data_IF_938324716220
#
_entry.id   IF_938324716220
#
_cell.length_a   1.000
_cell.length_b   1.000
_cell.length_c   1.000
_cell.angle_alpha   90.00
_cell.angle_beta   90.00
_cell.angle_gamma   90.00
#
_symmetry.space_group_name_H-M   'P 1'
#
loop_
_entity.id
_entity.type
_entity.pdbx_description
1 polymer ?
#
# COMPACT_ATOMS: atom_id res chain seq x y z
N UNK A 1 65.58 -8.49 -2.87
CA UNK A 1 64.66 -8.70 -1.91
C UNK A 1 63.61 -7.49 -1.93
N UNK A 2 62.53 -8.00 -3.04
CA UNK A 2 61.29 -6.88 -2.78
C UNK A 2 59.57 -7.73 -3.57
N UNK A 3 60.28 -9.14 -3.52
CA UNK A 3 58.98 -10.03 -4.35
C UNK A 3 58.52 -11.22 -3.08
N UNK A 4 59.13 -11.15 -1.75
CA UNK A 4 58.69 -11.67 -1.13
C UNK A 4 57.59 -11.17 0.00
N UNK A 5 56.93 -11.09 -0.01
CA UNK A 5 56.40 -9.75 0.58
C UNK A 5 54.71 -9.77 0.34
N UNK A 6 54.57 -9.80 -1.01
CA UNK A 6 53.20 -9.81 -1.77
C UNK A 6 52.78 -11.01 -1.67
N UNK A 7 53.40 -12.03 -1.61
CA UNK A 7 52.37 -13.53 -1.30
C UNK A 7 52.25 -14.09 -0.10
N UNK A 8 52.61 -13.22 1.32
CA UNK A 8 51.83 -13.50 2.36
C UNK A 8 50.52 -12.83 2.66
N UNK A 9 50.41 -11.80 1.64
CA UNK A 9 49.21 -10.80 1.85
C UNK A 9 47.85 -11.36 0.79
N UNK A 10 47.99 -12.38 0.67
CA UNK A 10 46.97 -13.17 -0.45
C UNK A 10 46.36 -14.80 0.74
N UNK A 11 46.87 -14.77 1.46
CA UNK A 11 46.46 -15.92 2.74
C UNK A 11 45.53 -15.60 3.25
N UNK A 12 45.52 -13.53 4.34
CA UNK A 12 44.65 -13.75 5.34
C UNK A 12 43.50 -13.14 4.69
N UNK A 13 42.85 -12.89 3.73
CA UNK A 13 41.53 -12.85 3.56
C UNK A 13 41.06 -14.40 3.70
N UNK A 14 41.35 -15.11 3.91
CA UNK A 14 39.97 -16.21 3.96
C UNK A 14 39.84 -16.69 5.60
N UNK A 15 39.86 -15.89 6.51
CA UNK A 15 39.62 -16.32 8.05
C UNK A 15 38.81 -15.02 8.42
N UNK A 16 38.34 -14.56 8.27
CA UNK A 16 37.03 -13.97 8.71
C UNK A 16 35.50 -14.55 8.27
N UNK A 17 35.12 -15.64 7.77
CA UNK A 17 34.09 -16.89 8.24
C UNK A 17 33.85 -17.04 9.72
N UNK A 18 33.18 -15.52 9.82
CA UNK A 18 32.63 -15.97 11.66
C UNK A 18 31.61 -16.34 11.72
N UNK A 19 31.20 -17.58 11.39
CA UNK A 19 30.21 -18.28 11.62
C UNK A 19 28.84 -18.05 12.57
N UNK A 20 28.30 -16.78 12.81
CA UNK A 20 27.07 -16.45 13.54
C UNK A 20 26.17 -17.38 13.32
N UNK A 21 25.98 -18.75 14.43
CA UNK A 21 25.00 -19.44 14.41
C UNK A 21 24.05 -18.63 15.17
N UNK A 22 22.88 -17.92 14.67
CA UNK A 22 21.31 -17.85 15.09
C UNK A 22 20.92 -19.24 14.94
N UNK A 23 20.84 -20.04 15.55
CA UNK A 23 19.62 -20.70 15.82
C UNK A 23 18.07 -19.96 17.13
N UNK A 24 17.23 -19.67 16.43
CA UNK A 24 16.15 -19.11 16.97
C UNK A 24 14.87 -19.95 16.36
N UNK A 25 14.77 -21.37 16.93
CA UNK A 25 13.60 -22.06 17.07
C UNK A 25 12.32 -21.03 16.99
N UNK A 26 11.22 -21.07 15.80
CA UNK A 26 9.87 -20.86 15.99
C UNK A 26 9.18 -21.95 15.18
N UNK A 27 8.78 -22.89 15.90
CA UNK A 27 7.11 -23.73 16.05
C UNK A 27 6.56 -23.67 14.64
N UNK A 28 6.62 -24.20 14.02
CA UNK A 28 5.58 -24.76 12.65
C UNK A 28 4.40 -24.85 13.08
N UNK A 29 3.59 -23.42 13.57
CA UNK A 29 2.78 -23.48 13.78
C UNK A 29 1.72 -23.55 12.37
N UNK A 30 1.34 -24.50 11.56
CA UNK A 30 0.41 -24.63 10.59
C UNK A 30 -1.33 -24.56 11.01
N UNK A 31 -1.08 -23.08 10.90
CA UNK A 31 -2.79 -22.31 10.97
C UNK A 31 -3.88 -23.13 10.07
N UNK A 32 -4.08 -24.74 10.44
CA UNK A 32 -5.14 -25.19 9.59
C UNK A 32 -6.72 -24.15 10.02
N UNK A 33 -6.99 -23.08 9.05
CA UNK A 33 -8.30 -22.36 9.03
C UNK A 33 -9.28 -23.59 9.29
N UNK A 34 -9.26 -24.63 10.48
CA UNK A 34 -10.54 -25.21 11.17
C UNK A 34 -12.09 -24.22 11.11
N UNK A 35 -12.66 -23.85 10.16
CA UNK A 35 -14.15 -23.07 10.08
C UNK A 35 -14.90 -24.03 10.49
N UNK A 36 -15.21 -24.32 11.63
CA UNK A 36 -16.07 -24.96 12.10
C UNK A 36 -17.32 -23.96 12.74
N UNK A 37 -17.83 -23.34 11.82
CA UNK A 37 -19.28 -22.86 12.05
C UNK A 37 -20.14 -24.17 11.90
N UNK A 38 -20.96 -24.03 12.99
CA UNK A 38 -21.95 -25.15 13.42
C UNK A 38 -22.89 -24.63 12.57
N UNK A 39 -23.52 -25.27 11.83
CA UNK A 39 -25.24 -25.16 10.99
C UNK A 39 -25.69 -24.85 12.12
N UNK A 40 -26.38 -23.90 11.87
CA UNK A 40 -27.65 -23.10 12.86
C UNK A 40 -28.46 -23.34 11.54
N UNK A 41 -29.66 -24.23 12.09
CA UNK A 41 -30.44 -24.65 11.11
C UNK A 41 -31.49 -23.37 9.99
N UNK A 42 -31.76 -23.53 9.22
CA UNK A 42 -32.80 -22.79 8.54
C UNK A 42 -33.47 -21.75 8.59
N UNK A 43 -33.35 -20.66 7.58
CA UNK A 43 -34.68 -20.14 7.47
C UNK A 43 -34.30 -19.55 5.71
N UNK A 44 -35.14 -20.62 4.52
CA UNK A 44 -35.25 -20.00 3.58
C UNK A 44 -35.91 -18.55 3.78
N UNK A 45 -35.69 -17.24 3.42
CA UNK A 45 -36.40 -16.22 3.14
C UNK A 45 -35.60 -15.92 1.31
N UNK A 46 -36.58 -15.94 0.55
CA UNK A 46 -37.04 -15.56 -0.95
C UNK A 46 -36.66 -14.42 -0.70
N UNK A 47 -35.64 -13.84 -0.95
CA UNK A 47 -35.86 -12.01 -1.53
C UNK A 47 -35.66 -12.46 -3.22
N UNK A 48 -36.80 -11.62 -3.43
CA UNK A 48 -37.34 -11.06 -5.04
C UNK A 48 -36.54 -9.43 -4.59
N UNK A 49 -35.44 -9.90 -5.48
CA UNK A 49 -34.57 -8.40 -5.92
C UNK A 49 -35.58 -7.57 -7.13
N UNK A 50 -36.54 -7.25 -7.39
CA UNK A 50 -37.22 -6.04 -7.97
C UNK A 50 -37.34 -4.89 -7.97
N UNK A 51 -35.98 -4.33 -7.71
CA UNK A 51 -35.99 -2.90 -7.59
C UNK A 51 -34.82 -2.30 -8.31
N UNK A 52 -35.22 -1.35 -9.00
CA UNK A 52 -34.06 -0.61 -9.58
C UNK A 52 -32.83 -0.10 -8.96
N UNK A 53 -31.81 -0.35 -9.73
CA UNK A 53 -30.57 0.21 -8.95
C UNK A 53 -30.80 1.69 -9.48
N UNK A 54 -30.86 2.34 -8.90
CA UNK A 54 -30.88 4.09 -8.46
C UNK A 54 -28.98 4.72 -8.14
N UNK A 55 -28.85 4.54 -9.25
CA UNK A 55 -27.61 5.62 -8.83
C UNK A 55 -27.16 6.48 -8.48
N UNK A 56 -26.60 6.21 -6.84
CA UNK A 56 -26.18 7.14 -5.95
C UNK A 56 -25.10 8.31 -6.73
N UNK A 57 -25.71 9.10 -7.53
CA UNK A 57 -25.52 10.47 -7.53
C UNK A 57 -24.55 11.26 -6.82
N UNK A 58 -23.61 11.40 -7.04
CA UNK A 58 -22.78 12.21 -6.24
C UNK A 58 -22.69 13.05 -5.10
N UNK A 59 -22.58 13.09 -3.91
CA UNK A 59 -22.71 14.32 -2.87
C UNK A 59 -21.19 15.23 -3.63
N UNK A 60 -22.03 16.34 -4.40
CA UNK A 60 -21.00 17.54 -4.67
C UNK A 60 -20.87 18.08 -2.73
N UNK A 61 -20.25 18.16 -2.03
CA UNK A 61 -19.55 18.71 -1.17
C UNK A 61 -18.43 20.21 -1.62
N UNK A 62 -19.21 21.40 -1.97
CA UNK A 62 -18.40 21.98 -2.20
C UNK A 62 -18.22 22.93 -1.21
N UNK A 63 -17.39 22.80 -1.06
CA UNK A 63 -16.13 23.19 0.54
C UNK A 63 -14.99 24.01 -0.69
N UNK A 64 -15.35 25.40 -0.56
CA UNK A 64 -14.43 26.23 -0.83
C UNK A 64 -13.59 26.57 0.17
N UNK A 65 -12.48 25.80 -0.01
CA UNK A 65 -11.56 25.76 1.12
C UNK A 65 -10.37 26.60 0.35
N UNK A 66 -9.73 27.34 0.04
CA UNK A 66 -8.21 28.11 -0.10
C UNK A 66 -7.14 27.17 -0.80
N UNK A 67 -6.77 27.65 -2.06
CA UNK A 67 -5.70 27.34 -2.98
C UNK A 67 -4.37 26.98 -1.86
N UNK A 68 -4.47 26.32 -0.71
CA UNK A 68 -3.32 25.77 -0.23
C UNK A 68 -3.50 24.09 -0.60
N UNK A 69 -2.62 24.03 -1.20
CA UNK A 69 -1.50 22.58 -1.71
C UNK A 69 -2.36 21.30 -0.99
N UNK A 70 -3.68 21.11 -1.15
CA UNK A 70 -4.52 19.77 -0.62
C UNK A 70 -4.00 18.90 -1.21
N UNK A 71 -3.49 18.14 -0.46
CA UNK A 71 -3.75 16.43 -0.40
C UNK A 71 -4.78 15.88 -1.39
N UNK A 72 -5.50 16.09 -1.03
CA UNK A 72 -7.13 15.26 -1.04
C UNK A 72 -7.22 15.99 -2.68
N UNK A 73 -7.34 14.58 -3.67
CA UNK A 73 -8.04 14.91 -5.12
C UNK A 73 -9.20 14.98 -5.40
N UNK A 74 -9.34 15.56 -6.53
CA UNK A 74 -11.00 15.85 -6.89
C UNK A 74 -10.63 15.56 -8.55
N UNK A 75 -11.79 15.12 -9.05
CA UNK A 75 -11.71 14.70 -10.24
C UNK A 75 -10.89 13.71 -11.05
N UNK A 76 -9.94 13.54 -12.32
CA UNK A 76 -9.08 13.08 -12.59
C UNK A 76 -7.69 12.78 -12.01
N UNK A 77 -7.63 11.90 -11.26
CA UNK A 77 -6.01 11.92 -10.75
C UNK A 77 -4.87 11.86 -11.67
N UNK A 78 -4.12 12.90 -11.60
CA UNK A 78 -2.81 12.41 -12.64
C UNK A 78 -1.35 11.98 -11.42
N UNK A 79 -1.79 10.44 -11.31
CA UNK A 79 -0.45 9.80 -10.21
C UNK A 79 1.08 10.61 -10.76
N UNK A 80 1.37 10.19 -12.16
CA UNK A 80 2.30 10.86 -12.53
C UNK A 80 3.03 12.41 -12.06
N UNK A 81 2.02 12.91 -12.11
CA UNK A 81 2.12 14.12 -11.45
C UNK A 81 2.28 14.71 -10.41
N UNK A 82 1.71 13.59 -9.70
CA UNK A 82 1.96 13.59 -7.82
C UNK A 82 3.21 13.03 -7.70
N UNK A 83 3.87 12.26 -8.29
CA UNK A 83 5.18 11.52 -7.91
C UNK A 83 6.03 13.14 -8.73
N UNK A 84 6.64 13.43 -8.26
CA UNK A 84 7.71 14.59 -8.37
C UNK A 84 9.03 14.20 -8.13
N UNK A 85 9.33 13.36 -7.52
CA UNK A 85 10.65 12.80 -7.09
C UNK A 85 11.15 12.06 -8.47
N UNK A 86 10.01 11.18 -8.50
CA UNK A 86 9.94 10.52 -10.35
C UNK A 86 10.46 8.68 -9.83
N UNK A 87 10.38 8.77 -8.24
CA UNK A 87 10.88 7.55 -7.71
C UNK A 87 9.86 6.04 -7.83
N UNK A 88 8.60 6.30 -8.87
CA UNK A 88 7.20 5.20 -8.71
C UNK A 88 6.56 5.47 -7.42
N UNK A 89 6.88 6.14 -6.13
CA UNK A 89 5.80 5.81 -5.27
C UNK A 89 4.96 7.00 -4.66
N UNK A 90 4.56 6.61 -4.15
CA UNK A 90 3.64 7.91 -3.66
C UNK A 90 2.96 7.49 -2.25
N UNK A 91 2.84 8.72 -1.26
CA UNK A 91 2.09 8.25 -0.15
C UNK A 91 0.62 8.21 0.01
N UNK A 92 -0.09 7.51 0.23
CA UNK A 92 -1.87 7.19 0.25
C UNK A 92 -2.75 6.93 1.40
N UNK A 93 -3.56 7.32 1.78
CA UNK A 93 -4.58 7.11 2.53
C UNK A 93 -5.06 5.63 2.53
N UNK A 94 -5.49 4.47 3.54
CA UNK A 94 -6.17 3.50 3.32
C UNK A 94 -8.02 3.50 3.47
N UNK A 95 -8.58 4.64 3.86
CA UNK A 95 -9.72 4.99 4.70
C UNK A 95 -9.74 6.10 3.27
N UNK A 96 -9.27 7.09 3.11
CA UNK A 96 -9.54 7.85 2.14
C UNK A 96 -8.72 8.12 0.73
N UNK A 97 -9.31 7.16 -0.16
CA UNK A 97 -8.21 6.73 -1.21
C UNK A 97 -7.79 8.22 -2.16
N UNK A 98 -8.75 8.83 -2.02
CA UNK A 98 -7.99 10.44 -2.64
C UNK A 98 -7.04 10.94 -2.44
N UNK A 99 -6.71 10.99 -0.92
CA UNK A 99 -5.52 11.57 -0.55
C UNK A 99 -4.51 10.79 -0.73
N UNK A 100 -3.55 11.62 -1.37
CA UNK A 100 -2.32 11.16 -2.18
C UNK A 100 -1.34 12.33 -2.29
N UNK A 101 0.09 11.98 -1.49
CA UNK A 101 0.84 12.94 -2.04
C UNK A 101 2.35 12.27 -2.14
N UNK A 102 2.91 13.16 -3.03
CA UNK A 102 4.44 12.54 -3.17
C UNK A 102 5.68 12.34 -1.99
N UNK A 103 5.42 13.04 -0.77
CA UNK A 103 6.02 13.12 0.79
C UNK A 103 5.15 12.33 1.59
N UNK A 104 5.50 11.86 2.85
CA UNK A 104 5.32 11.18 4.05
C UNK A 104 4.55 12.49 4.59
N UNK A 105 3.10 11.69 4.94
CA UNK A 105 2.56 12.97 5.97
C UNK A 105 1.72 12.14 6.22
N UNK A 106 0.11 13.00 7.19
CA UNK A 106 -0.96 12.53 7.70
C UNK A 106 -2.17 13.12 6.83
N UNK A 107 -3.40 12.17 6.65
CA UNK A 107 -4.48 12.16 6.25
C UNK A 107 -5.25 13.37 6.81
N UNK A 108 -5.50 14.63 6.03
CA UNK A 108 -6.11 15.94 6.63
C UNK A 108 -7.69 15.65 6.91
N UNK A 109 -8.07 14.71 6.71
CA UNK A 109 -9.48 13.55 6.72
C UNK A 109 -9.24 12.87 8.31
N UNK A 110 -8.55 12.06 8.37
CA UNK A 110 -8.45 11.09 9.27
C UNK A 110 -7.77 11.08 10.33
N UNK A 111 -6.48 11.77 9.76
CA UNK A 111 -5.17 11.58 10.70
C UNK A 111 -4.11 11.20 11.01
N UNK A 112 -4.16 9.80 9.93
CA UNK A 112 -3.87 8.74 10.15
C UNK A 112 -2.29 9.15 9.17
N UNK A 113 -1.59 8.48 9.74
CA UNK A 113 -0.17 8.26 8.44
C UNK A 113 -0.48 7.53 7.41
N UNK A 114 -0.35 8.54 6.26
CA UNK A 114 -0.11 7.59 4.91
C UNK A 114 0.88 6.56 4.91
N UNK A 115 0.27 6.11 3.88
CA UNK A 115 1.32 4.12 3.92
C UNK A 115 1.83 4.46 2.34
N UNK A 116 3.17 4.62 2.14
CA UNK A 116 3.69 4.86 0.68
C UNK A 116 3.88 3.33 -0.05
N UNK A 117 3.33 3.58 -0.78
CA UNK A 117 2.80 2.79 -1.88
C UNK A 117 3.21 2.61 -3.37
N UNK A 118 3.18 1.80 -4.62
CA UNK A 118 3.59 2.03 -5.94
C UNK A 118 2.56 2.79 -6.58
N UNK A 119 3.24 3.65 -7.57
CA UNK A 119 2.05 4.27 -8.37
C UNK A 119 0.97 3.18 -9.19
N UNK A 120 1.40 1.50 -9.56
CA UNK A 120 0.19 0.61 -9.47
C UNK A 120 -0.39 0.20 -9.01
N UNK A 121 -0.25 0.13 -7.33
CA UNK A 121 -0.53 -0.17 -6.63
C UNK A 121 -2.00 1.07 -6.22
N UNK A 122 -0.90 2.26 -5.97
CA UNK A 122 -1.82 3.65 -5.76
C UNK A 122 -3.36 3.45 -7.03
N UNK A 123 -2.82 3.62 -7.97
CA UNK A 123 -3.77 3.11 -9.17
C UNK A 123 -4.98 2.42 -9.53
N UNK A 124 -4.60 1.14 -8.83
CA UNK A 124 -5.38 -0.32 -8.38
C UNK A 124 -6.74 -0.02 -6.95
N UNK A 125 -5.79 0.77 -6.40
CA UNK A 125 -6.86 1.24 -4.89
C UNK A 125 -7.72 2.66 -5.47
N UNK A 126 -7.17 3.45 -6.15
CA UNK A 126 -8.30 4.06 -6.82
C UNK A 126 -8.78 3.69 -7.76
N UNK A 127 -8.87 2.73 -8.54
CA UNK A 127 -10.18 2.23 -9.28
C UNK A 127 -11.16 1.39 -8.30
N UNK A 128 -10.50 0.63 -7.61
CA UNK A 128 -11.26 -0.18 -6.80
C UNK A 128 -12.39 0.53 -6.04
N UNK A 129 -11.96 2.18 -5.59
CA UNK A 129 -12.71 2.95 -4.56
C UNK A 129 -13.49 3.91 -5.68
N UNK A 130 -13.50 3.42 -6.88
CA UNK A 130 -14.58 4.86 -7.77
C UNK A 130 -13.91 5.77 -8.07
N UNK A 131 -12.20 5.90 -8.47
CA UNK A 131 -11.94 7.02 -8.35
C UNK A 131 -11.51 6.65 -10.36
N UNK A 132 -11.20 8.22 -10.72
CA UNK A 132 -10.65 8.19 -12.65
C UNK A 132 -9.17 8.53 -12.22
N UNK A 133 -8.53 8.27 -12.81
CA UNK A 133 -7.43 8.11 -12.98
C UNK A 133 -6.89 8.06 -14.42
N UNK A 134 -6.04 8.88 -14.91
CA UNK A 134 -5.13 9.09 -15.58
C UNK A 134 -4.21 8.12 -16.29
N UNK A 135 -4.64 7.46 -17.90
CA UNK A 135 -3.78 6.69 -17.82
C UNK A 135 -2.68 7.39 -18.91
N UNK A 136 -1.70 6.90 -19.00
CA UNK A 136 -0.35 7.01 -20.15
C UNK A 136 0.33 5.84 -20.53
#
# INVERSE_FOLDING_TARGET
>A
MKTMTYLSFLLTVFLLITVSSFAQDSSKTKMEHKHKMGMGKDMHHEMKMEGEMNSHKGMEMGSSKSKEQSIVREGVIDLKAIDKNKDGRVYQDVMDWNVISDEPGKCPICEMTLKEVTINEAKYNLYKNGFEVKDY
#
